data_IF_261723235311
#
_entry.id   IF_261723235311
#
_cell.length_a   1.000
_cell.length_b   1.000
_cell.length_c   1.000
_cell.angle_alpha   90.00
_cell.angle_beta   90.00
_cell.angle_gamma   90.00
#
_symmetry.space_group_name_H-M   'P 1'
#
loop_
_entity.id
_entity.type
_entity.pdbx_description
1 polymer ?
#
# COMPACT_ATOMS: atom_id res chain seq x y z
N UNK A 1 8.59 -12.81 8.58
CA UNK A 1 7.77 -11.02 8.67
C UNK A 1 8.77 -10.15 9.14
N UNK A 2 9.43 -9.21 8.01
CA UNK A 2 9.88 -8.13 8.14
C UNK A 2 9.13 -7.44 9.19
N UNK A 3 9.31 -7.40 10.26
CA UNK A 3 8.48 -6.20 11.74
C UNK A 3 8.35 -5.35 11.26
N UNK A 4 8.58 -4.32 10.57
CA UNK A 4 7.79 -3.06 10.11
C UNK A 4 6.26 -3.23 9.41
N UNK A 5 5.95 -4.52 8.74
CA UNK A 5 4.83 -4.17 8.20
C UNK A 5 3.66 -4.68 8.86
N UNK A 6 3.58 -5.36 9.67
CA UNK A 6 2.22 -5.37 10.52
C UNK A 6 2.06 -4.21 11.77
N UNK A 7 3.30 -3.85 12.29
CA UNK A 7 3.42 -2.56 12.96
C UNK A 7 2.86 -1.33 12.30
N UNK A 8 3.33 -1.29 10.98
CA UNK A 8 2.57 0.13 10.10
C UNK A 8 1.64 0.02 10.04
N UNK A 9 0.37 -1.00 10.04
CA UNK A 9 -0.36 -1.45 9.73
C UNK A 9 -1.83 -1.28 10.62
N UNK A 10 -1.04 -1.52 11.92
CA UNK A 10 -2.08 -1.03 13.13
C UNK A 10 -1.87 0.32 13.44
N UNK A 11 -1.52 1.12 13.01
CA UNK A 11 -1.29 2.68 13.19
C UNK A 11 -2.66 3.18 11.99
N UNK A 12 -2.25 2.65 11.00
CA UNK A 12 -3.78 2.81 10.05
C UNK A 12 -4.99 3.03 10.51
N UNK A 13 -5.63 4.03 10.22
CA UNK A 13 -7.16 3.68 10.06
C UNK A 13 -7.97 2.79 9.70
N UNK A 14 -9.36 2.83 10.28
CA UNK A 14 -9.73 1.66 9.66
C UNK A 14 -10.25 1.79 7.93
N UNK A 15 -10.51 2.95 7.48
CA UNK A 15 -10.52 3.61 6.30
C UNK A 15 -9.41 3.22 5.02
N UNK A 16 -8.43 3.05 5.76
CA UNK A 16 -7.26 2.74 4.97
C UNK A 16 -6.76 1.72 4.05
N UNK A 17 -6.38 2.12 2.93
CA UNK A 17 -5.76 1.10 1.55
C UNK A 17 -4.29 0.74 1.49
N UNK A 18 -3.39 0.11 1.85
CA UNK A 18 -2.61 -0.18 1.38
C UNK A 18 -1.98 -1.18 -0.22
N UNK A 19 -0.82 -0.50 -1.05
CA UNK A 19 -0.73 -0.90 -1.91
C UNK A 19 1.00 -1.63 -1.92
N UNK A 20 0.92 -2.90 -2.07
CA UNK A 20 1.84 -3.72 -2.23
C UNK A 20 2.93 -3.23 -3.76
N UNK A 21 4.01 -2.78 -3.72
CA UNK A 21 5.01 -2.67 -4.53
C UNK A 21 5.52 -4.38 -5.10
N UNK A 22 5.66 -4.90 -4.85
CA UNK A 22 6.37 -5.92 -5.00
C UNK A 22 6.38 -7.27 -3.99
N UNK A 23 5.36 -8.20 -4.15
CA UNK A 23 5.59 -9.13 -2.89
C UNK A 23 6.54 -10.77 -3.11
N UNK A 24 7.51 -10.23 -3.52
CA UNK A 24 8.55 -11.04 -3.89
C UNK A 24 8.41 -12.58 -4.31
N UNK A 25 7.36 -12.65 -5.00
CA UNK A 25 6.30 -13.85 -5.47
C UNK A 25 6.00 -15.15 -3.75
N UNK A 26 5.14 -13.86 -2.68
CA UNK A 26 4.89 -14.53 -1.90
C UNK A 26 3.41 -13.22 -1.26
N UNK A 27 2.68 -13.93 -2.71
CA UNK A 27 1.19 -12.76 -2.72
C UNK A 27 0.57 -13.02 -1.06
N UNK A 28 0.76 -13.47 -0.28
CA UNK A 28 -0.23 -14.01 0.97
C UNK A 28 0.01 -13.14 2.12
N UNK A 29 1.91 -12.74 1.91
CA UNK A 29 2.42 -12.38 2.85
C UNK A 29 1.84 -10.51 3.52
N UNK A 30 1.77 -9.52 2.43
CA UNK A 30 0.35 -8.58 3.00
C UNK A 30 -0.59 -8.85 2.78
N UNK A 31 -1.48 -9.94 2.22
CA UNK A 31 -2.57 -9.69 1.91
C UNK A 31 -3.47 -10.33 3.37
N UNK A 32 -2.15 -11.36 3.81
CA UNK A 32 -3.03 -12.06 4.83
C UNK A 32 -2.63 -10.67 6.46
N UNK A 33 -1.93 -9.60 6.33
CA UNK A 33 -1.61 -8.80 7.20
C UNK A 33 -2.90 -7.68 7.05
N UNK A 34 -3.01 -7.15 5.82
CA UNK A 34 -4.47 -6.25 5.73
C UNK A 34 -5.35 -6.80 6.07
N UNK A 35 -5.80 -8.43 5.79
CA UNK A 35 -6.91 -8.77 6.26
C UNK A 35 -6.94 -9.29 7.79
N UNK A 36 -5.98 -9.34 8.06
CA UNK A 36 -6.26 -9.26 10.34
C UNK A 36 -6.61 -8.34 10.36
N UNK A 37 -5.82 -6.95 9.88
CA UNK A 37 -6.13 -5.87 10.33
C UNK A 37 -7.16 -5.61 9.98
N UNK A 38 -8.00 -5.92 8.60
CA UNK A 38 -9.40 -5.44 8.22
C UNK A 38 -9.69 -3.68 7.53
N UNK A 39 -7.99 -4.23 6.57
CA UNK A 39 -7.87 -2.57 5.80
C UNK A 39 -7.93 -2.91 4.08
N UNK A 40 -8.12 -2.15 3.45
CA UNK A 40 -7.92 -3.15 1.95
C UNK A 40 -6.23 -3.26 1.48
N UNK A 41 -6.74 -3.86 1.07
CA UNK A 41 -5.17 -4.33 0.26
C UNK A 41 -5.30 -4.24 -1.52
N UNK A 42 -4.56 -3.64 -1.59
CA UNK A 42 -4.11 -3.85 -3.11
C UNK A 42 -2.15 -4.45 -3.72
N UNK A 43 -2.51 -4.85 -4.98
CA UNK A 43 -1.09 -4.80 -5.61
C UNK A 43 -1.77 -4.41 -7.33
N UNK A 44 -0.63 -5.21 -7.89
CA UNK A 44 -0.56 -4.91 -9.03
C UNK A 44 -1.96 -6.29 -10.19
N UNK A 45 -2.48 -5.40 -11.11
CA UNK A 45 -3.64 -6.35 -11.23
C UNK A 45 -3.23 -7.12 -12.75
N UNK A 46 -1.75 -6.81 -12.90
CA UNK A 46 -1.32 -7.39 -14.13
C UNK A 46 0.46 -7.29 -13.65
N UNK A 47 0.95 -8.18 -14.08
CA UNK A 47 2.31 -8.89 -13.47
C UNK A 47 3.49 -8.68 -14.72
N UNK A 48 2.52 -8.03 -15.77
CA UNK A 48 3.34 -7.05 -16.98
C UNK A 48 3.59 -6.16 -16.96
N UNK A 49 3.37 -5.58 -15.32
CA UNK A 49 3.02 -3.97 -15.45
C UNK A 49 4.27 -3.36 -14.35
N UNK A 50 5.39 -4.67 -14.02
CA UNK A 50 6.31 -4.25 -13.09
C UNK A 50 7.69 -5.09 -13.81
N UNK A 51 8.84 -4.35 -13.85
CA UNK A 51 9.74 -5.00 -14.46
C UNK A 51 11.13 -4.86 -13.64
N UNK A 52 11.39 -5.95 -13.37
CA UNK A 52 12.97 -6.00 -12.45
C UNK A 52 13.91 -5.07 -13.29
N UNK A 53 14.87 -4.47 -13.10
CA UNK A 53 16.33 -3.67 -13.45
C UNK A 53 17.56 -4.53 -12.35
N UNK A 54 18.54 -4.78 -13.10
CA UNK A 54 19.76 -5.58 -12.47
C UNK A 54 19.31 -6.98 -11.99
N UNK A 55 20.63 -7.56 -11.32
CA UNK A 55 19.92 -8.88 -10.61
C UNK A 55 20.12 -9.07 -9.50
N UNK A 56 20.03 -7.68 -8.78
CA UNK A 56 19.78 -7.46 -7.06
C UNK A 56 20.25 -8.47 -6.13
N UNK A 57 21.57 -8.62 -5.84
CA UNK A 57 22.68 -9.19 -5.32
C UNK A 57 22.76 -8.88 -3.72
N UNK A 58 22.01 -9.94 -3.09
CA UNK A 58 22.16 -10.35 -1.76
C UNK A 58 23.60 -9.89 -0.99
N UNK A 59 23.64 -8.58 -0.11
CA UNK A 59 25.08 -8.10 0.59
C UNK A 59 25.84 -9.49 1.33
N UNK A 60 25.50 -10.02 2.14
CA UNK A 60 26.16 -11.35 2.49
C UNK A 60 26.11 -12.37 1.56
N UNK A 61 25.28 -12.58 0.79
CA UNK A 61 25.88 -13.79 0.13
C UNK A 61 26.48 -13.81 -1.48
N UNK A 62 25.87 -12.73 -1.81
CA UNK A 62 26.40 -12.44 -2.91
C UNK A 62 25.59 -13.16 -4.32
N UNK A 63 24.49 -13.46 -4.33
CA UNK A 63 23.69 -14.19 -4.56
C UNK A 63 22.30 -13.52 -4.98
N UNK A 64 22.57 -13.80 -6.01
CA UNK A 64 20.72 -12.81 -6.69
C UNK A 64 19.48 -13.33 -5.73
N UNK A 65 18.85 -12.03 -5.46
CA UNK A 65 17.55 -12.21 -4.91
C UNK A 65 16.52 -11.67 -5.43
N UNK A 66 15.45 -11.36 -5.48
CA UNK A 66 14.37 -10.69 -6.09
C UNK A 66 14.65 -9.31 -5.22
N UNK A 67 14.20 -9.62 -3.63
CA UNK A 67 14.32 -8.46 -2.71
C UNK A 67 15.01 -7.03 -2.37
N UNK A 68 16.38 -7.66 -3.13
CA UNK A 68 17.32 -6.76 -3.49
C UNK A 68 17.21 -6.24 -5.04
N UNK A 69 16.66 -6.43 -5.84
CA UNK A 69 16.45 -6.16 -7.24
C UNK A 69 15.42 -4.62 -6.87
N UNK A 70 15.61 -4.15 -8.22
CA UNK A 70 15.62 -2.35 -8.30
C UNK A 70 14.02 -2.78 -9.01
N UNK A 71 13.49 -2.36 -9.25
CA UNK A 71 11.78 -2.13 -10.27
C UNK A 71 11.27 -0.75 -10.93
N UNK A 72 10.94 -0.63 -12.01
CA UNK A 72 10.68 -0.10 -12.34
C UNK A 72 8.66 -0.84 -12.89
N UNK A 73 7.79 0.33 -13.13
CA UNK A 73 6.60 -0.21 -13.08
C UNK A 73 6.25 0.95 -14.05
N UNK A 74 4.78 0.51 -15.00
CA UNK A 74 4.36 1.20 -15.66
C UNK A 74 3.43 2.41 -14.65
N UNK A 75 3.60 3.27 -15.25
CA UNK A 75 2.80 4.80 -14.54
C UNK A 75 1.46 4.56 -14.67
N UNK A 76 1.11 4.83 -15.64
CA UNK A 76 -0.54 4.81 -16.03
C UNK A 76 -1.11 3.73 -15.18
N UNK A 77 -0.57 2.51 -15.28
CA UNK A 77 -1.47 1.06 -13.97
C UNK A 77 -1.24 1.71 -12.94
N UNK A 78 0.01 1.94 -12.87
CA UNK A 78 0.61 2.66 -10.69
C UNK A 78 -0.85 3.58 -10.75
N UNK A 79 -1.36 4.92 -11.62
CA UNK A 79 -2.25 5.73 -11.37
C UNK A 79 -3.17 5.60 -11.00
N UNK A 80 -3.73 4.59 -12.11
CA UNK A 80 -5.21 3.36 -12.22
C UNK A 80 -5.36 2.97 -10.83
N UNK A 81 -3.94 2.24 -10.29
CA UNK A 81 -4.27 1.40 -8.70
C UNK A 81 -4.47 2.57 -7.88
N UNK A 82 -4.03 3.61 -7.87
CA UNK A 82 -3.71 4.76 -6.81
C UNK A 82 -5.20 4.93 -6.60
N UNK A 83 -5.83 5.38 -7.95
CA UNK A 83 -6.89 6.21 -7.99
C UNK A 83 -8.36 5.86 -7.77
N UNK A 84 -7.74 3.81 -7.67
CA UNK A 84 -8.78 3.04 -7.02
C UNK A 84 -8.59 3.06 -5.89
N UNK A 85 -7.82 3.27 -5.05
CA UNK A 85 -7.49 3.35 -4.01
C UNK A 85 -8.19 4.79 -2.91
N UNK A 86 -7.96 5.92 -4.02
CA UNK A 86 -8.75 6.95 -3.58
C UNK A 86 -10.30 7.26 -3.34
N UNK A 87 -10.87 6.23 -4.63
CA UNK A 87 -12.41 6.14 -4.45
C UNK A 87 -12.74 5.34 -3.52
N UNK A 88 -11.77 4.37 -2.94
CA UNK A 88 -12.33 3.33 -1.61
C UNK A 88 -12.19 4.33 -0.63
N UNK A 89 -11.72 4.84 -0.49
CA UNK A 89 -11.22 5.70 1.07
C UNK A 89 -12.34 6.74 0.96
N UNK A 90 -12.91 7.54 -0.48
CA UNK A 90 -13.56 8.47 -0.18
C UNK A 90 -14.77 7.97 -0.48
N UNK A 91 -15.31 6.37 -0.70
CA UNK A 91 -16.54 6.10 -0.21
C UNK A 91 -17.11 5.74 1.51
N UNK A 92 -15.40 5.60 1.97
CA UNK A 92 -15.63 5.11 3.16
C UNK A 92 -16.38 5.99 4.27
N UNK A 93 -17.35 5.30 4.89
CA UNK A 93 -18.64 6.23 5.95
C UNK A 93 -17.76 7.07 7.07
N UNK A 94 -16.84 6.20 7.47
CA UNK A 94 -15.50 6.45 8.65
C UNK A 94 -14.91 8.02 8.18
N UNK A 95 -14.16 7.40 7.21
CA UNK A 95 -13.48 9.04 6.34
C UNK A 95 -14.01 9.72 6.33
N UNK A 96 -15.44 10.04 5.78
CA UNK A 96 -16.22 10.88 5.20
C UNK A 96 -17.16 11.73 6.51
N UNK A 97 -16.70 11.16 7.83
CA UNK A 97 -17.45 11.27 8.94
C UNK A 97 -16.27 12.40 9.40
N UNK A 98 -15.37 11.64 9.37
CA UNK A 98 -13.65 12.65 9.92
C UNK A 98 -13.55 13.57 9.12
N UNK A 99 -13.74 13.67 8.07
CA UNK A 99 -13.66 14.83 6.73
C UNK A 99 -14.29 15.69 7.36
N UNK A 100 -16.16 15.58 7.96
CA UNK A 100 -16.98 16.59 8.20
C UNK A 100 -16.51 16.89 9.90
N UNK A 101 -16.11 16.59 10.31
CA UNK A 101 -15.37 16.93 12.17
C UNK A 101 -14.28 17.80 11.76
N UNK A 102 -13.63 17.65 10.67
CA UNK A 102 -12.46 18.62 10.55
C UNK A 102 -13.20 19.70 10.06
N UNK A 103 -13.61 19.51 9.04
CA UNK A 103 -14.14 21.21 8.85
C UNK A 103 -14.84 21.80 9.72
N UNK A 104 -16.15 21.51 10.80
CA UNK A 104 -16.35 21.84 12.05
C UNK A 104 -15.32 22.65 12.79
N UNK A 105 -14.42 21.95 13.04
CA UNK A 105 -13.43 21.96 14.08
C UNK A 105 -12.75 23.64 13.60
N UNK A 106 -12.33 23.71 12.12
CA UNK A 106 -11.63 24.70 11.41
C UNK A 106 -12.77 25.82 11.18
N UNK A 107 -14.36 25.79 11.01
CA UNK A 107 -14.95 27.26 11.14
C UNK A 107 -14.60 27.74 12.60
N UNK A 108 -15.13 26.64 13.86
CA UNK A 108 -14.68 27.25 15.00
C UNK A 108 -13.76 27.88 15.71
N UNK A 109 -12.71 27.68 14.26
CA UNK A 109 -11.37 28.42 14.69
C UNK A 109 -10.89 29.36 14.34
N UNK A 110 -11.79 29.40 12.77
CA UNK A 110 -11.56 30.87 12.59
C UNK A 110 -12.75 31.51 12.62
N UNK A 111 -13.33 31.36 13.89
CA UNK A 111 -14.99 32.81 14.68
C UNK A 111 -14.13 32.92 15.58
#
# INVERSE_FOLDING_TARGET
>A
MHGSGLTHLLFLPDWAAVFELYNCGDVDCYLDLARLRGIKYFTWTKNDKVFPTGAGTHPQTGEPHQKFQNYRFDRDEFRRLVLMQVEYVRRNPAYVTELRKQKRKKYNEEL
#
